data_IF_129676954879
#
_entry.id   IF_129676954879
#
_cell.length_a   1.000
_cell.length_b   1.000
_cell.length_c   1.000
_cell.angle_alpha   90.00
_cell.angle_beta   90.00
_cell.angle_gamma   90.00
#
_symmetry.space_group_name_H-M   'P 1'
#
loop_
_entity.id
_entity.type
_entity.pdbx_description
1 polymer ?
#
# COMPACT_ATOMS: atom_id res chain seq x y z
N UNK A 1 -67.42 -6.85 37.68
CA UNK A 1 -66.97 -5.95 37.27
C UNK A 1 -65.71 -6.52 36.48
N UNK A 2 -65.27 -6.11 35.28
CA UNK A 2 -64.70 -6.47 34.47
C UNK A 2 -63.67 -5.28 33.99
N UNK A 3 -62.95 -4.91 34.16
CA UNK A 3 -61.96 -3.21 33.23
C UNK A 3 -61.64 -3.95 31.79
N UNK A 4 -62.62 -2.98 30.87
CA UNK A 4 -62.22 -2.66 29.82
C UNK A 4 -61.05 -1.98 29.58
N UNK A 5 -59.46 -2.70 29.52
CA UNK A 5 -58.68 -1.92 29.08
C UNK A 5 -58.76 -1.07 27.83
N UNK A 6 -58.58 -0.12 27.37
CA UNK A 6 -58.70 1.15 26.28
C UNK A 6 -57.21 0.38 25.57
N UNK A 7 -57.04 0.14 24.63
CA UNK A 7 -55.96 -0.12 23.47
C UNK A 7 -55.47 1.58 23.00
N UNK A 8 -55.50 2.15 23.72
CA UNK A 8 -54.75 3.64 23.42
C UNK A 8 -53.62 3.01 21.92
N UNK A 9 -53.62 3.46 20.86
CA UNK A 9 -53.06 3.98 19.84
C UNK A 9 -52.32 4.47 19.75
N UNK A 10 -51.07 4.37 20.10
CA UNK A 10 -50.15 5.12 19.79
C UNK A 10 -49.72 5.64 18.49
N UNK A 11 -49.96 7.11 18.64
CA UNK A 11 -49.70 7.20 17.09
C UNK A 11 -48.45 7.98 17.57
N UNK A 12 -47.18 7.30 16.97
CA UNK A 12 -46.10 7.51 17.35
C UNK A 12 -45.58 8.47 15.76
N UNK A 13 -45.06 10.07 16.32
CA UNK A 13 -44.72 10.79 14.68
C UNK A 13 -43.66 10.00 14.30
N UNK A 14 -43.45 10.06 13.29
CA UNK A 14 -42.23 9.39 12.13
C UNK A 14 -41.67 10.59 12.15
N UNK A 15 -40.55 10.82 13.45
CA UNK A 15 -39.93 11.79 13.18
C UNK A 15 -38.42 11.92 12.35
N UNK A 16 -38.47 10.73 11.31
CA UNK A 16 -37.30 10.55 10.49
C UNK A 16 -38.06 10.38 9.24
N UNK A 17 -37.58 10.49 8.13
CA UNK A 17 -37.96 9.94 6.64
C UNK A 17 -36.19 9.64 6.31
N UNK A 18 -36.18 8.36 5.73
CA UNK A 18 -34.65 7.92 5.25
C UNK A 18 -35.12 7.63 3.91
N UNK A 19 -34.67 8.46 2.95
CA UNK A 19 -34.46 7.81 1.30
C UNK A 19 -33.39 6.91 0.66
N UNK A 20 -33.70 6.35 0.03
CA UNK A 20 -32.74 5.30 -0.22
C UNK A 20 -32.71 5.45 -1.65
N UNK A 21 -30.89 5.38 -2.30
CA UNK A 21 -30.37 5.14 -3.43
C UNK A 21 -31.70 4.81 -4.43
N UNK A 22 -31.74 5.36 -6.00
CA UNK A 22 -32.93 4.77 -6.58
C UNK A 22 -32.50 3.36 -7.09
N UNK A 23 -31.45 2.99 -7.47
CA UNK A 23 -31.05 1.43 -7.16
C UNK A 23 -30.91 0.92 -6.38
N UNK A 24 -31.02 1.12 -5.71
CA UNK A 24 -31.32 0.06 -3.93
C UNK A 24 -32.71 -0.83 -3.87
N UNK A 25 -33.92 -0.51 -5.17
CA UNK A 25 -35.28 -0.86 -4.86
C UNK A 25 -35.64 -0.82 -3.48
N UNK A 26 -35.08 -0.17 -2.32
CA UNK A 26 -35.81 -0.57 -1.20
C UNK A 26 -36.67 0.72 -1.17
N UNK A 27 -37.56 0.94 -0.38
CA UNK A 27 -38.75 2.01 -0.45
C UNK A 27 -38.26 2.90 0.73
N UNK A 28 -38.63 4.11 0.59
CA UNK A 28 -38.84 5.38 1.65
C UNK A 28 -38.55 4.56 3.02
N UNK A 29 -38.41 4.82 4.00
CA UNK A 29 -38.39 4.55 5.26
C UNK A 29 -38.98 5.50 6.37
N UNK A 30 -39.76 5.24 6.86
CA UNK A 30 -40.08 6.42 8.31
C UNK A 30 -39.92 5.73 9.33
N UNK A 31 -39.37 6.55 10.46
CA UNK A 31 -39.13 6.21 11.87
C UNK A 31 -39.54 7.14 12.95
N UNK A 32 -39.94 6.56 13.74
CA UNK A 32 -39.29 7.25 15.06
C UNK A 32 -38.27 7.23 15.80
N UNK A 33 -38.18 8.58 16.72
CA UNK A 33 -36.57 8.50 16.96
C UNK A 33 -36.40 7.75 18.04
N UNK A 34 -37.26 7.15 18.29
CA UNK A 34 -36.80 5.39 19.35
C UNK A 34 -35.98 4.57 18.40
N UNK A 35 -36.77 4.63 16.79
CA UNK A 35 -36.03 3.51 16.10
C UNK A 35 -35.17 3.84 15.15
N UNK A 36 -34.57 5.44 15.28
CA UNK A 36 -34.11 5.60 14.39
C UNK A 36 -32.43 5.30 15.15
N UNK A 37 -31.66 4.68 14.47
CA UNK A 37 -30.37 4.05 14.66
C UNK A 37 -30.35 2.94 15.30
N UNK A 38 -31.53 2.12 15.60
CA UNK A 38 -31.48 0.79 15.92
C UNK A 38 -31.39 -0.12 15.10
N UNK A 39 -30.05 -0.97 15.07
CA UNK A 39 -29.65 -1.62 13.60
C UNK A 39 -30.75 -2.75 13.69
N UNK A 40 -31.48 -3.16 12.97
CA UNK A 40 -32.56 -4.09 12.51
C UNK A 40 -31.36 -5.22 12.49
N UNK A 41 -31.75 -6.45 13.40
CA UNK A 41 -30.49 -7.36 13.08
C UNK A 41 -30.92 -8.25 11.99
N UNK A 42 -32.04 -7.90 11.28
CA UNK A 42 -32.62 -8.47 10.25
C UNK A 42 -32.36 -7.96 9.16
N UNK A 43 -31.30 -7.07 9.42
CA UNK A 43 -30.86 -5.94 8.49
C UNK A 43 -28.91 -6.08 8.35
N UNK A 44 -28.45 -7.45 8.85
CA UNK A 44 -27.21 -7.53 8.82
C UNK A 44 -27.04 -8.13 7.77
N UNK A 45 -27.06 -7.53 6.38
CA UNK A 45 -26.13 -7.73 5.05
C UNK A 45 -25.52 -8.80 5.57
N UNK A 46 -25.80 -9.79 4.48
CA UNK A 46 -24.77 -11.36 4.34
C UNK A 46 -23.42 -10.66 3.77
N UNK A 47 -22.35 -10.91 4.66
CA UNK A 47 -20.85 -10.61 4.44
C UNK A 47 -20.60 -11.14 3.05
N UNK A 48 -20.52 -10.19 2.18
CA UNK A 48 -20.74 -9.98 0.54
C UNK A 48 -19.77 -10.85 0.43
N UNK A 49 -19.67 -12.38 -0.56
CA UNK A 49 -19.31 -13.35 -0.73
C UNK A 49 -18.11 -12.88 -1.56
N UNK A 50 -18.15 -11.32 -2.46
CA UNK A 50 -17.33 -11.44 -3.25
C UNK A 50 -17.13 -9.26 -3.66
N UNK A 51 -16.46 -8.97 -2.47
CA UNK A 51 -16.50 -7.23 -2.35
C UNK A 51 -15.06 -7.57 -3.84
N UNK A 52 -14.81 -8.66 -4.55
CA UNK A 52 -14.25 -7.89 -6.09
C UNK A 52 -15.22 -8.04 -7.37
N UNK A 53 -16.40 -8.39 -7.29
CA UNK A 53 -17.50 -8.32 -8.08
C UNK A 53 -17.03 -7.16 -8.89
N UNK A 54 -16.37 -5.78 -8.42
CA UNK A 54 -16.03 -4.68 -9.55
C UNK A 54 -14.95 -5.05 -10.31
N UNK A 55 -14.01 -6.10 -10.58
CA UNK A 55 -12.93 -6.43 -10.77
C UNK A 55 -13.48 -7.67 -11.83
N UNK A 56 -12.69 -7.70 -12.63
CA UNK A 56 -12.62 -8.80 -13.15
C UNK A 56 -11.95 -9.89 -13.06
N UNK A 57 -11.00 -9.98 -12.08
CA UNK A 57 -10.81 -11.78 -11.19
C UNK A 57 -10.35 -10.79 -9.67
N UNK A 58 -10.40 -11.78 -8.82
CA UNK A 58 -9.62 -11.29 -7.46
C UNK A 58 -8.57 -11.02 -7.25
N UNK A 59 -7.83 -11.37 -8.28
CA UNK A 59 -5.91 -10.91 -7.98
C UNK A 59 -5.66 -9.18 -8.80
N UNK A 60 -6.96 -9.16 -9.73
CA UNK A 60 -7.03 -7.85 -10.28
C UNK A 60 -7.13 -6.69 -9.07
N UNK A 61 -8.06 -7.04 -7.96
CA UNK A 61 -8.56 -6.37 -7.01
C UNK A 61 -7.67 -6.32 -5.71
N UNK A 62 -6.94 -7.29 -5.72
CA UNK A 62 -5.87 -7.60 -5.01
C UNK A 62 -4.70 -6.71 -5.11
N UNK A 63 -4.06 -6.96 -6.70
CA UNK A 63 -3.14 -5.94 -7.08
C UNK A 63 -3.48 -4.13 -7.28
N UNK A 64 -4.59 -4.04 -7.23
CA UNK A 64 -5.11 -2.47 -7.27
C UNK A 64 -5.37 -2.10 -5.74
N UNK A 65 -5.50 -3.02 -4.36
CA UNK A 65 -5.36 -2.94 -3.06
C UNK A 65 -4.41 -2.06 -2.92
N UNK A 66 -3.42 -2.88 -3.39
CA UNK A 66 -2.17 -2.81 -2.67
C UNK A 66 -1.41 -1.70 -3.55
N UNK A 67 -1.72 -1.48 -4.74
CA UNK A 67 -1.32 -0.42 -5.55
C UNK A 67 -1.55 0.93 -4.72
N UNK A 68 -2.98 0.98 -4.46
CA UNK A 68 -3.23 2.26 -3.91
C UNK A 68 -2.69 2.43 -2.47
N UNK A 69 -3.05 1.14 -1.48
CA UNK A 69 -2.22 1.53 -0.32
C UNK A 69 -1.21 1.96 -0.20
N UNK A 70 -0.07 1.57 -1.38
CA UNK A 70 1.08 2.01 -1.14
C UNK A 70 1.72 2.98 -2.04
N UNK A 71 0.74 3.41 -2.51
CA UNK A 71 0.56 4.99 -3.15
C UNK A 71 1.83 5.00 -4.33
N UNK A 72 1.39 3.43 -4.85
CA UNK A 72 2.20 3.30 -6.43
C UNK A 72 1.81 4.45 -7.55
N UNK A 73 3.02 5.13 -7.89
CA UNK A 73 2.66 5.45 -9.38
C UNK A 73 2.37 4.87 -10.43
N UNK A 74 1.64 5.73 -11.59
CA UNK A 74 1.39 4.83 -12.91
C UNK A 74 2.28 4.05 -13.58
N UNK A 75 3.89 4.77 -13.45
CA UNK A 75 5.09 3.85 -13.73
C UNK A 75 5.42 2.73 -13.31
N UNK A 76 5.36 2.82 -11.89
CA UNK A 76 5.30 1.54 -11.05
C UNK A 76 4.08 0.54 -10.93
N UNK A 77 3.12 0.68 -11.66
CA UNK A 77 2.18 -0.04 -11.65
C UNK A 77 2.51 -0.74 -12.81
N UNK A 78 2.55 0.01 -14.19
CA UNK A 78 3.18 -0.56 -15.76
C UNK A 78 4.54 -1.59 -15.00
N UNK A 79 5.43 -1.70 -14.30
CA UNK A 79 6.24 -1.99 -14.58
C UNK A 79 6.11 -3.28 -13.82
N UNK A 80 5.55 -3.05 -11.94
CA UNK A 80 5.17 -4.46 -11.97
C UNK A 80 4.11 -4.88 -12.16
N UNK A 81 3.27 -4.88 -13.49
CA UNK A 81 2.36 -5.61 -14.22
C UNK A 81 3.18 -6.42 -15.19
N UNK A 82 4.36 -5.25 -16.09
CA UNK A 82 4.43 -6.21 -16.90
C UNK A 82 6.02 -7.41 -16.59
N UNK A 83 6.31 -7.10 -14.92
CA UNK A 83 7.24 -8.28 -14.31
C UNK A 83 6.19 -9.80 -14.01
N UNK A 84 4.76 -9.17 -13.44
CA UNK A 84 4.28 -10.59 -13.35
C UNK A 84 3.91 -10.83 -14.51
N UNK A 85 3.53 -10.27 -15.81
CA UNK A 85 3.57 -10.96 -17.50
C UNK A 85 4.88 -11.61 -17.38
N UNK A 86 6.09 -11.14 -17.23
CA UNK A 86 7.49 -11.63 -17.43
C UNK A 86 7.16 -12.93 -16.76
N UNK A 87 6.70 -13.48 -15.47
CA UNK A 87 6.89 -14.01 -14.64
C UNK A 87 5.95 -15.41 -15.00
N UNK A 88 4.67 -15.18 -14.95
CA UNK A 88 3.79 -15.67 -15.93
C UNK A 88 4.26 -16.23 -17.27
N UNK A 89 5.27 -15.73 -18.11
CA UNK A 89 5.92 -16.41 -19.22
C UNK A 89 7.34 -17.32 -19.15
N UNK A 90 7.90 -16.90 -17.58
CA UNK A 90 8.59 -18.03 -17.62
C UNK A 90 9.85 -17.44 -17.94
N UNK A 91 9.94 -16.09 -18.11
CA UNK A 91 10.92 -14.90 -18.63
C UNK A 91 11.84 -14.42 -17.69
N UNK A 92 10.88 -14.71 -16.12
CA UNK A 92 11.58 -14.01 -14.95
C UNK A 92 11.26 -14.91 -13.65
N UNK A 93 11.72 -15.10 -12.55
CA UNK A 93 11.29 -15.74 -10.99
C UNK A 93 11.69 -14.46 -10.23
N UNK A 94 11.09 -14.52 -9.09
CA UNK A 94 11.10 -13.73 -8.15
C UNK A 94 11.28 -14.64 -7.21
N UNK A 95 12.55 -14.89 -6.28
CA UNK A 95 13.06 -15.98 -5.25
C UNK A 95 12.79 -15.33 -3.69
N UNK A 96 11.98 -14.33 -3.72
CA UNK A 96 12.13 -13.59 -2.34
C UNK A 96 10.92 -14.15 -1.94
N UNK A 97 11.39 -14.68 -0.50
CA UNK A 97 9.52 -14.90 0.41
C UNK A 97 8.67 -14.04 0.70
N UNK A 98 9.33 -12.77 1.53
CA UNK A 98 8.52 -12.48 2.65
C UNK A 98 9.41 -11.03 2.67
N UNK A 99 9.27 -10.15 3.56
CA UNK A 99 9.61 -8.33 3.55
C UNK A 99 11.07 -8.91 4.30
N UNK A 100 11.48 -10.02 5.25
CA UNK A 100 12.59 -10.25 5.85
C UNK A 100 13.43 -10.61 4.45
N UNK A 101 13.20 -11.29 4.05
CA UNK A 101 13.67 -11.90 2.70
C UNK A 101 14.28 -11.26 1.67
N UNK A 102 13.56 -10.13 1.54
CA UNK A 102 13.48 -8.92 0.42
C UNK A 102 14.86 -7.68 1.30
N UNK A 103 14.78 -7.56 2.92
CA UNK A 103 16.00 -6.87 3.57
C UNK A 103 17.09 -7.45 3.41
N UNK A 104 17.12 -8.73 3.62
CA UNK A 104 18.49 -9.49 3.67
C UNK A 104 19.23 -9.96 2.61
N UNK A 105 18.36 -9.48 1.56
CA UNK A 105 19.13 -9.72 -0.05
C UNK A 105 19.49 -8.04 -0.13
N UNK A 106 18.21 -6.92 0.31
CA UNK A 106 19.30 -5.73 0.04
C UNK A 106 20.43 -5.43 1.21
N UNK A 107 20.39 -5.98 2.08
CA UNK A 107 21.59 -5.90 3.57
C UNK A 107 22.94 -6.27 2.41
N UNK A 108 22.67 -7.93 1.86
CA UNK A 108 23.59 -8.48 0.96
C UNK A 108 24.24 -7.57 0.02
N UNK A 109 23.59 -7.08 -0.66
CA UNK A 109 23.70 -6.10 -1.61
C UNK A 109 24.44 -4.99 -1.34
N UNK A 110 23.67 -4.11 -0.50
CA UNK A 110 24.46 -3.31 0.23
C UNK A 110 25.88 -3.57 0.74
N UNK A 111 26.43 -4.51 1.31
CA UNK A 111 27.36 -5.46 1.89
C UNK A 111 28.69 -5.67 0.42
N UNK A 112 28.08 -5.62 -0.78
CA UNK A 112 28.90 -5.80 -2.04
C UNK A 112 29.34 -3.69 -2.34
N UNK A 113 28.69 -3.50 -1.94
CA UNK A 113 28.94 -1.81 -2.10
C UNK A 113 29.69 -1.24 -1.81
N UNK A 114 30.25 -0.61 -1.95
CA UNK A 114 31.02 0.91 -0.71
C UNK A 114 30.80 1.88 0.05
N UNK A 115 31.11 0.99 1.16
CA UNK A 115 30.10 1.76 2.68
C UNK A 115 30.57 3.55 2.65
N UNK A 116 29.41 3.71 3.17
CA UNK A 116 29.75 5.29 3.45
C UNK A 116 30.83 5.39 4.80
N UNK A 117 31.60 5.84 4.69
CA UNK A 117 32.80 6.28 5.78
C UNK A 117 32.03 7.57 6.80
N UNK A 118 31.96 7.61 8.51
CA UNK A 118 31.41 8.83 8.68
C UNK A 118 32.87 9.04 9.57
N UNK A 119 33.19 10.43 9.11
CA UNK A 119 33.80 10.87 9.01
C UNK A 119 33.76 12.61 10.28
N UNK A 120 34.40 12.75 11.36
CA UNK A 120 34.48 13.43 11.80
C UNK A 120 35.36 14.71 11.86
N UNK A 121 34.58 16.23 11.32
CA UNK A 121 35.58 17.00 11.23
C UNK A 121 35.50 18.24 12.19
N UNK A 122 36.57 18.50 12.85
CA UNK A 122 36.57 19.29 13.93
C UNK A 122 37.25 20.72 13.62
N UNK A 123 36.37 21.74 13.46
CA UNK A 123 36.55 23.45 12.97
C UNK A 123 36.48 24.00 14.03
N UNK A 124 37.97 24.57 14.56
CA UNK A 124 37.71 26.10 15.49
C UNK A 124 37.20 26.93 15.37
N UNK A 125 35.94 27.39 15.86
CA UNK A 125 34.97 28.35 15.62
C UNK A 125 34.24 29.42 16.99
N UNK A 126 34.81 30.46 16.48
CA UNK A 126 34.93 31.57 17.90
C UNK A 126 35.47 30.78 19.49
N UNK A 127 36.41 30.56 19.23
CA UNK A 127 37.03 29.73 20.31
C UNK A 127 36.62 28.35 21.16
N UNK A 128 35.45 27.52 20.45
CA UNK A 128 34.73 26.43 20.51
C UNK A 128 35.12 25.60 19.21
N UNK A 129 35.39 24.12 19.69
CA UNK A 129 35.65 23.04 18.92
C UNK A 129 34.23 22.47 17.95
N UNK A 130 33.93 23.23 17.13
CA UNK A 130 32.46 22.50 16.39
C UNK A 130 33.30 21.63 15.62
N UNK A 131 31.88 20.02 16.00
CA UNK A 131 32.25 18.96 15.65
C UNK A 131 30.96 18.78 14.19
N UNK A 132 31.80 18.48 12.84
CA UNK A 132 30.90 18.11 12.09
C UNK A 132 31.07 16.71 11.68
N UNK A 133 29.51 16.19 11.53
CA UNK A 133 29.42 14.37 11.16
C UNK A 133 29.27 14.37 9.71
N UNK A 134 30.68 14.06 9.16
CA UNK A 134 30.25 14.46 7.47
C UNK A 134 30.44 12.88 6.73
N UNK A 135 29.36 12.08 5.87
CA UNK A 135 29.42 11.26 5.60
C UNK A 135 30.18 10.88 4.33
N UNK A 136 31.03 9.80 3.85
CA UNK A 136 32.35 10.26 3.01
C UNK A 136 31.90 8.92 2.04
N UNK A 137 32.07 9.03 1.00
CA UNK A 137 32.12 7.32 0.00
C UNK A 137 33.38 7.47 -0.89
N UNK A 138 34.30 6.93 -0.62
CA UNK A 138 35.77 7.05 -1.04
C UNK A 138 35.56 6.98 -2.80
N UNK A 139 35.62 8.16 -3.45
CA UNK A 139 35.82 7.99 -4.93
C UNK A 139 36.15 7.17 -6.04
N UNK A 140 37.74 6.57 -5.30
CA UNK A 140 38.18 5.47 -5.92
C UNK A 140 37.79 3.99 -6.23
N UNK A 141 37.33 3.57 -4.48
CA UNK A 141 36.86 2.78 -4.14
C UNK A 141 35.23 2.32 -4.94
N UNK A 142 34.83 3.84 -4.71
CA UNK A 142 32.91 3.66 -5.63
C UNK A 142 33.76 3.18 -7.08
N UNK A 143 34.50 4.16 -7.62
CA UNK A 143 34.43 3.62 -9.06
C UNK A 143 34.89 2.35 -9.32
N UNK A 144 36.06 1.83 -8.31
CA UNK A 144 36.45 0.20 -8.49
C UNK A 144 35.39 -0.14 -8.55
N UNK A 145 33.99 -0.15 -7.54
CA UNK A 145 32.47 -1.24 -7.52
C UNK A 145 31.92 -0.90 -8.80
N UNK A 146 32.26 0.39 -9.60
CA UNK A 146 31.31 0.11 -10.64
C UNK A 146 31.94 -0.51 -11.42
N UNK A 147 33.05 -0.44 -11.78
CA UNK A 147 34.29 -1.17 -12.90
C UNK A 147 33.91 -2.66 -12.91
N UNK A 148 33.93 -3.41 -11.95
CA UNK A 148 33.10 -4.80 -11.40
C UNK A 148 32.07 -5.12 -11.53
N UNK A 149 31.16 -4.37 -12.40
CA UNK A 149 29.75 -4.34 -12.45
C UNK A 149 29.87 -5.17 -13.91
N UNK A 150 29.35 -6.06 -14.14
CA UNK A 150 29.52 -6.49 -15.51
C UNK A 150 28.61 -5.97 -16.38
N UNK A 151 27.38 -5.30 -16.46
CA UNK A 151 26.52 -4.29 -17.39
C UNK A 151 26.86 -3.59 -17.14
N UNK A 152 27.61 -2.75 -16.70
CA UNK A 152 28.45 -1.64 -17.24
C UNK A 152 29.61 -1.33 -17.73
N UNK A 153 30.63 -2.71 -17.87
CA UNK A 153 31.36 -2.92 -19.05
C UNK A 153 30.98 -3.47 -20.35
N UNK A 154 29.59 -3.78 -20.90
CA UNK A 154 29.46 -4.39 -22.38
C UNK A 154 30.10 -3.16 -23.07
N UNK A 155 29.93 -2.45 -22.60
CA UNK A 155 30.23 -0.40 -23.56
C UNK A 155 32.21 -1.18 -23.65
N UNK A 156 33.02 -1.38 -23.39
CA UNK A 156 34.39 -1.09 -23.19
C UNK A 156 35.48 -2.06 -24.52
N UNK A 157 34.34 -2.63 -25.34
CA UNK A 157 35.01 -3.67 -26.02
C UNK A 157 34.88 -2.75 -27.53
N UNK A 158 35.31 -1.44 -27.87
CA UNK A 158 35.92 -0.96 -28.78
C UNK A 158 37.11 -1.65 -29.02
N UNK A 159 37.22 -2.09 -30.45
CA UNK A 159 38.32 -2.66 -30.97
C UNK A 159 39.12 -1.83 -31.29
N UNK A 160 40.33 -0.95 -30.60
CA UNK A 160 41.50 -0.21 -31.58
C UNK A 160 42.55 -1.39 -32.34
N UNK A 161 41.62 -1.45 -33.77
CA UNK A 161 42.50 -2.28 -34.68
C UNK A 161 42.01 -1.32 -36.06
#
# INVERSE_FOLDING_TARGET
>A
MTAIAASCSTNHPHDFKTEFHPCSKCSTLYQSFEDFGQQNPEHIMAPDSEPWHLFASEGNYIFAMIAVEAGLSSTQVDTLLTLVHCIGKGMASITLVNDAGLHTASDRAVSQLTPFLKFKITVPYKGEDVIFQVHMCPLWDWALNLLQNPSLTLHSSGKFE
#
